data_IF_641266585470
#
_entry.id   IF_641266585470
#
_cell.length_a   1.000
_cell.length_b   1.000
_cell.length_c   1.000
_cell.angle_alpha   90.00
_cell.angle_beta   90.00
_cell.angle_gamma   90.00
#
_symmetry.space_group_name_H-M   'P 1'
#
loop_
_entity.id
_entity.type
_entity.pdbx_description
1 polymer ?
#
# COMPACT_ATOMS: atom_id res chain seq x y z
N UNK A 1 15.09 1.51 14.17
CA UNK A 1 14.37 0.56 14.42
C UNK A 1 14.39 -0.43 13.39
N UNK A 2 14.63 -1.70 13.83
CA UNK A 2 13.88 -3.07 13.16
C UNK A 2 13.16 -3.56 13.90
N UNK A 3 11.79 -3.30 13.40
CA UNK A 3 10.94 -4.12 13.60
C UNK A 3 10.64 -5.42 13.27
N UNK A 4 11.04 -6.53 14.25
CA UNK A 4 10.50 -7.85 14.08
C UNK A 4 8.91 -8.23 13.80
N UNK A 5 8.54 -9.04 12.79
CA UNK A 5 7.18 -9.25 12.31
C UNK A 5 6.82 -9.94 11.59
N UNK A 6 5.46 -10.35 11.18
CA UNK A 6 5.56 -11.21 10.15
C UNK A 6 5.23 -10.10 8.94
N UNK A 7 5.79 -10.26 7.75
CA UNK A 7 5.99 -9.29 6.53
C UNK A 7 4.67 -9.19 5.64
N UNK A 8 4.25 -8.38 4.93
CA UNK A 8 2.89 -9.19 4.26
C UNK A 8 3.42 -7.91 3.37
N UNK A 9 3.62 -8.46 1.56
CA UNK A 9 4.34 -7.31 0.39
C UNK A 9 2.45 -6.70 0.33
N UNK A 10 2.52 -5.63 -0.57
CA UNK A 10 1.94 -4.81 -0.77
C UNK A 10 1.62 -5.47 -2.22
N UNK A 11 -0.05 -6.34 -2.65
CA UNK A 11 -0.50 -6.65 -3.65
C UNK A 11 -0.46 -5.71 -5.06
N UNK A 12 0.04 -6.20 -6.31
CA UNK A 12 -0.28 -5.47 -7.54
C UNK A 12 -0.85 -6.25 -8.45
N UNK A 13 -1.55 -5.75 -8.97
CA UNK A 13 -2.80 -6.31 -9.86
C UNK A 13 -2.48 -6.07 -11.05
N UNK A 14 -3.29 -6.69 -12.41
CA UNK A 14 -3.45 -6.57 -13.70
C UNK A 14 -3.24 -5.24 -14.13
N UNK A 15 -4.48 -4.30 -13.56
CA UNK A 15 -4.78 -3.45 -13.82
C UNK A 15 -3.65 -2.01 -13.46
N UNK A 16 -2.77 -2.52 -12.84
CA UNK A 16 -1.81 -1.46 -11.76
C UNK A 16 -0.51 -1.67 -12.61
N UNK A 17 -0.45 -3.05 -13.03
CA UNK A 17 1.11 -3.09 -14.45
C UNK A 17 0.21 -2.87 -15.49
N UNK A 18 -0.61 -2.48 -16.32
CA UNK A 18 -1.01 -1.99 -17.27
C UNK A 18 -0.95 -0.35 -17.40
N UNK A 19 -1.26 0.06 -15.98
CA UNK A 19 -0.75 1.34 -16.02
C UNK A 19 0.39 1.55 -16.09
N UNK A 20 1.45 1.04 -15.81
CA UNK A 20 2.89 1.19 -15.14
C UNK A 20 3.33 1.12 -16.52
N UNK A 21 2.78 0.00 -16.88
CA UNK A 21 3.70 -0.23 -18.71
C UNK A 21 3.39 1.18 -19.38
N UNK A 22 2.06 1.26 -19.54
CA UNK A 22 1.37 2.27 -20.21
C UNK A 22 2.39 3.72 -20.16
N UNK A 23 2.83 4.02 -18.56
CA UNK A 23 3.12 5.06 -17.64
C UNK A 23 4.86 5.32 -18.51
N UNK A 24 5.63 3.99 -18.60
CA UNK A 24 6.50 3.51 -19.63
C UNK A 24 7.01 3.79 -20.99
N UNK A 25 5.73 3.64 -21.31
CA UNK A 25 5.90 3.94 -22.77
C UNK A 25 5.59 5.35 -23.12
N UNK A 26 4.91 5.89 -22.25
CA UNK A 26 4.81 7.93 -22.24
C UNK A 26 5.65 8.09 -22.37
N UNK A 27 7.45 7.67 -21.19
CA UNK A 27 8.37 8.19 -20.53
C UNK A 27 9.53 8.03 -22.16
N UNK A 28 9.10 7.46 -23.19
CA UNK A 28 10.01 7.54 -24.62
C UNK A 28 9.44 8.64 -25.25
N UNK A 29 8.54 9.26 -24.94
CA UNK A 29 7.86 10.52 -25.89
C UNK A 29 9.72 11.09 -26.46
N UNK A 30 10.44 11.66 -25.32
CA UNK A 30 11.73 12.58 -25.44
C UNK A 30 12.12 11.56 -26.99
N UNK A 31 12.68 9.88 -27.20
CA UNK A 31 12.88 9.66 -28.17
C UNK A 31 12.41 10.04 -29.83
N UNK A 32 11.13 10.60 -29.89
CA UNK A 32 10.45 10.82 -31.24
C UNK A 32 10.73 12.44 -31.53
N UNK A 33 11.40 13.06 -30.43
CA UNK A 33 11.59 14.61 -30.17
C UNK A 33 13.06 14.38 -30.88
N UNK A 34 14.06 13.42 -30.64
CA UNK A 34 15.37 13.57 -30.57
C UNK A 34 16.30 13.72 -29.48
N UNK A 35 15.14 14.10 -28.44
CA UNK A 35 15.88 14.36 -27.04
C UNK A 35 16.27 13.55 -26.02
N UNK A 36 17.91 12.69 -26.18
CA UNK A 36 18.11 11.57 -25.70
C UNK A 36 18.56 11.78 -24.02
N UNK A 37 19.01 13.23 -23.75
CA UNK A 37 19.19 13.88 -22.41
C UNK A 37 18.13 13.65 -21.71
N UNK A 38 16.91 14.45 -22.41
CA UNK A 38 15.13 14.01 -21.21
C UNK A 38 14.94 13.12 -21.32
N UNK A 39 15.24 11.68 -22.05
CA UNK A 39 14.72 10.43 -22.42
C UNK A 39 15.37 10.04 -20.85
N UNK A 40 16.75 9.81 -20.62
CA UNK A 40 17.77 9.19 -19.56
C UNK A 40 17.16 10.13 -18.33
N UNK A 41 16.75 11.06 -18.05
CA UNK A 41 16.37 11.79 -16.85
C UNK A 41 14.57 11.46 -16.73
N UNK A 42 13.50 11.44 -18.02
CA UNK A 42 12.05 11.07 -17.37
C UNK A 42 12.61 9.83 -17.14
N UNK A 43 13.13 8.97 -17.68
CA UNK A 43 13.28 7.44 -17.30
C UNK A 43 13.84 6.52 -16.26
N UNK A 44 15.05 7.21 -16.28
CA UNK A 44 15.69 7.25 -14.53
C UNK A 44 14.66 7.47 -13.37
N UNK A 45 13.69 8.91 -13.69
CA UNK A 45 12.95 9.28 -12.41
C UNK A 45 11.63 8.24 -12.38
N UNK A 46 11.32 7.82 -13.68
CA UNK A 46 10.14 6.51 -13.59
C UNK A 46 10.65 5.32 -12.76
N UNK A 47 11.88 4.57 -13.08
CA UNK A 47 12.43 3.56 -12.85
C UNK A 47 12.48 3.92 -11.25
N UNK A 48 13.15 4.71 -10.75
CA UNK A 48 13.18 5.15 -8.87
C UNK A 48 12.13 5.22 -8.31
N UNK A 49 10.76 6.39 -8.84
CA UNK A 49 9.57 5.56 -8.40
C UNK A 49 9.32 4.86 -8.33
N UNK A 50 9.27 3.58 -9.73
CA UNK A 50 9.02 2.56 -9.53
C UNK A 50 9.66 1.47 -8.43
N UNK A 51 10.71 1.41 -7.93
CA UNK A 51 11.13 0.95 -7.17
C UNK A 51 10.86 1.06 -6.24
N UNK A 52 10.49 2.23 -5.55
CA UNK A 52 10.30 3.37 -4.24
C UNK A 52 9.03 2.57 -4.18
N UNK A 53 8.09 2.43 -5.03
CA UNK A 53 6.72 1.87 -4.77
C UNK A 53 6.53 0.42 -4.22
N UNK A 54 7.20 -0.17 -5.97
CA UNK A 54 7.40 -2.03 -5.65
C UNK A 54 7.75 -2.66 -4.29
N UNK A 55 9.25 -1.77 -3.77
CA UNK A 55 9.76 -2.10 -2.72
C UNK A 55 9.35 -1.83 -1.21
N UNK A 56 8.94 -0.48 -1.62
CA UNK A 56 8.83 0.86 -0.75
C UNK A 56 7.32 0.39 -0.30
N UNK A 57 6.18 0.10 -0.50
CA UNK A 57 4.97 -0.48 0.09
C UNK A 57 5.19 -1.53 0.54
N UNK A 58 5.00 -2.25 1.85
CA UNK A 58 4.61 -3.25 2.51
C UNK A 58 3.89 -3.10 3.77
N UNK A 59 3.20 -3.68 4.23
CA UNK A 59 2.63 -4.44 5.78
C UNK A 59 3.39 -5.17 6.74
N UNK A 60 3.98 -4.31 7.79
CA UNK A 60 4.36 -5.73 8.68
C UNK A 60 3.21 -5.72 9.96
N UNK A 61 3.17 -6.91 11.14
CA UNK A 61 2.88 -7.23 12.29
C UNK A 61 3.40 -6.98 12.96
N UNK A 62 3.62 -6.19 13.80
CA UNK A 62 4.48 -6.35 15.20
C UNK A 62 4.26 -6.08 16.26
N UNK A 63 4.01 -7.27 17.13
CA UNK A 63 3.32 -7.25 18.66
C UNK A 63 2.07 -6.79 18.46
N UNK A 64 1.26 -6.07 18.91
CA UNK A 64 0.08 -4.92 19.03
C UNK A 64 -0.28 -4.02 18.01
N UNK A 65 0.98 -3.63 16.85
CA UNK A 65 1.13 -2.56 15.93
C UNK A 65 0.76 -3.41 14.45
N UNK A 66 0.33 -2.81 13.55
CA UNK A 66 0.35 -2.86 12.14
C UNK A 66 1.16 -1.29 11.64
N UNK A 67 2.47 -1.74 11.44
CA UNK A 67 3.45 -0.71 10.90
C UNK A 67 3.38 -0.66 8.46
N UNK A 68 3.10 0.42 8.67
CA UNK A 68 2.39 0.62 6.90
C UNK A 68 4.20 1.38 6.67
N UNK A 69 4.67 0.71 5.56
CA UNK A 69 5.82 1.04 5.04
C UNK A 69 4.94 1.80 3.77
N UNK A 70 5.44 3.21 3.34
CA UNK A 70 5.32 3.79 2.12
C UNK A 70 6.03 4.45 1.91
N UNK A 71 7.21 4.18 0.82
CA UNK A 71 7.82 4.83 0.08
C UNK A 71 9.38 5.21 1.32
N UNK A 72 9.34 3.36 2.01
CA UNK A 72 10.28 3.43 2.74
C UNK A 72 10.21 3.81 4.28
N UNK A 73 9.19 4.85 4.48
CA UNK A 73 8.07 5.58 5.43
C UNK A 73 7.59 4.41 6.54
N UNK A 74 8.33 4.04 7.62
CA UNK A 74 7.17 3.58 8.82
C UNK A 74 6.01 4.27 9.10
N UNK A 75 4.72 3.58 9.95
CA UNK A 75 3.65 4.24 10.03
C UNK A 75 3.54 2.94 10.49
N UNK A 76 3.43 3.15 12.92
CA UNK A 76 2.96 2.41 13.25
C UNK A 76 1.32 2.78 14.09
N UNK A 77 0.77 1.49 14.00
CA UNK A 77 -1.01 1.85 14.04
C UNK A 77 -1.11 0.80 15.16
N UNK A 78 -1.88 1.24 16.30
CA UNK A 78 -2.26 0.25 17.38
C UNK A 78 -3.15 -1.17 16.85
N UNK A 79 -3.30 -2.06 16.56
CA UNK A 79 -4.33 -2.93 16.42
C UNK A 79 -4.97 -3.24 17.37
N UNK A 80 -5.09 -2.75 18.81
CA UNK A 80 -6.25 -2.92 19.22
C UNK A 80 -7.55 -1.77 18.90
N UNK A 81 -7.07 -0.65 18.23
CA UNK A 81 -7.96 0.52 18.39
C UNK A 81 -8.71 0.36 16.75
N UNK A 82 -8.45 -1.21 16.25
CA UNK A 82 -8.66 -1.23 15.05
C UNK A 82 -10.32 -2.09 15.47
N UNK A 83 -11.77 -1.34 14.76
CA UNK A 83 -12.62 -1.63 14.99
C UNK A 83 -13.28 -2.42 13.56
N UNK A 84 -13.25 -2.43 12.85
CA UNK A 84 -14.00 -3.01 11.55
C UNK A 84 -12.76 -2.99 10.07
N UNK A 85 -12.79 -3.88 9.33
CA UNK A 85 -12.51 -4.25 8.16
C UNK A 85 -13.57 -4.77 7.21
N UNK A 86 -12.95 -4.24 5.87
CA UNK A 86 -13.97 -4.45 5.06
C UNK A 86 -13.42 -4.52 3.70
N UNK A 87 -14.32 -4.92 2.48
CA UNK A 87 -13.41 -4.98 0.94
C UNK A 87 -13.98 -3.69 0.42
N UNK A 88 -13.05 -3.51 0.07
CA UNK A 88 -13.48 -1.60 -0.73
C UNK A 88 -12.84 -1.23 -1.95
N UNK A 89 -13.75 -0.62 -2.85
CA UNK A 89 -13.07 -0.71 -4.01
C UNK A 89 -12.89 0.96 -4.20
N UNK A 90 -12.67 1.91 -3.06
CA UNK A 90 -12.38 3.18 -3.24
C UNK A 90 -11.30 3.81 -3.79
N UNK A 91 -11.06 4.10 -4.80
CA UNK A 91 -9.50 4.31 -5.48
C UNK A 91 -8.76 5.71 -4.97
N UNK A 92 -9.50 6.34 -3.30
CA UNK A 92 -8.62 7.52 -3.23
C UNK A 92 -7.22 6.71 -2.38
N UNK A 93 -5.94 8.10 -2.86
CA UNK A 93 -4.79 7.83 -1.85
C UNK A 93 -4.42 7.51 -0.83
N UNK A 94 -4.16 5.90 -0.79
CA UNK A 94 -3.36 5.70 0.04
C UNK A 94 -2.47 4.48 0.09
N UNK A 95 -1.95 3.76 1.12
CA UNK A 95 -0.53 2.52 1.11
C UNK A 95 -1.21 1.28 0.51
N UNK A 96 -1.93 1.64 -0.90
CA UNK A 96 -2.56 0.33 -1.29
C UNK A 96 -1.67 0.50 -2.95
N UNK A 97 -0.83 -0.77 -3.14
CA UNK A 97 -0.80 -0.54 -4.65
C UNK A 97 -2.00 -1.51 -5.94
N UNK A 98 -2.75 -2.38 -5.36
CA UNK A 98 -3.67 -2.71 -6.32
C UNK A 98 -4.96 -1.74 -6.54
N UNK A 99 -5.57 -2.15 -7.50
CA UNK A 99 -6.80 -1.25 -7.57
C UNK A 99 -8.16 -1.76 -6.78
N UNK A 100 -7.86 -3.42 -7.39
CA UNK A 100 -8.76 -3.97 -7.68
C UNK A 100 -9.29 -5.08 -5.94
N UNK A 101 -8.27 -4.92 -5.34
CA UNK A 101 -8.31 -5.92 -3.89
C UNK A 101 -7.44 -4.98 -3.15
N UNK A 102 -8.40 -4.34 -2.83
CA UNK A 102 -8.25 -3.50 -1.00
C UNK A 102 -8.80 -3.63 0.12
N UNK A 103 -9.00 -3.61 1.29
CA UNK A 103 -9.68 -3.68 2.11
C UNK A 103 -9.15 -2.22 3.09
N UNK A 104 -10.10 -1.90 3.66
CA UNK A 104 -10.48 -0.20 3.96
C UNK A 104 -10.58 -0.59 5.89
N UNK A 105 -9.81 -0.42 6.69
CA UNK A 105 -9.36 -0.43 8.16
C UNK A 105 -10.28 0.77 8.59
N UNK A 106 -10.77 0.80 9.64
CA UNK A 106 -11.61 2.01 10.69
C UNK A 106 -10.74 1.38 12.03
N UNK A 107 -10.98 2.32 12.59
CA UNK A 107 -10.20 2.72 13.76
C UNK A 107 -11.24 3.19 14.68
N UNK A 108 -11.36 3.00 15.70
CA UNK A 108 -12.52 3.33 16.79
C UNK A 108 -12.10 4.39 17.40
N UNK A 109 -10.65 5.43 17.37
CA UNK A 109 -10.48 7.18 17.32
C UNK A 109 -9.67 7.30 16.27
N UNK A 110 -10.43 8.19 15.72
CA UNK A 110 -10.06 9.06 14.84
C UNK A 110 -8.71 9.95 14.18
N UNK A 111 -8.40 9.98 15.81
CA UNK A 111 -7.11 10.76 15.67
C UNK A 111 -5.98 10.02 15.61
N UNK A 112 -6.04 8.89 15.39
CA UNK A 112 -5.07 7.28 14.91
C UNK A 112 -4.30 7.77 13.61
N UNK A 113 -5.59 8.13 12.91
CA UNK A 113 -5.07 7.95 11.25
C UNK A 113 -4.91 10.10 11.31
N UNK A 114 -4.92 10.80 11.99
CA UNK A 114 -5.22 12.24 11.59
C UNK A 114 -6.21 12.41 10.59
N UNK A 115 -6.93 11.64 10.06
CA UNK A 115 -7.78 11.93 8.64
C UNK A 115 -9.56 11.20 9.14
N UNK A 116 -10.65 11.87 8.52
CA UNK A 116 -11.68 10.61 8.44
C UNK A 116 -11.57 9.63 7.51
N UNK A 117 -11.00 9.72 7.08
CA UNK A 117 -10.81 8.52 6.02
C UNK A 117 -10.48 7.48 6.12
N UNK A 118 -11.35 6.08 6.19
CA UNK A 118 -10.53 4.83 6.68
C UNK A 118 -9.10 4.94 6.07
N UNK A 119 -8.22 3.78 6.74
CA UNK A 119 -7.07 3.46 5.65
C UNK A 119 -7.43 2.18 5.26
N UNK A 120 -6.67 2.33 3.78
CA UNK A 120 -6.81 1.55 2.83
C UNK A 120 -5.40 0.85 2.82
N UNK A 121 -5.31 -0.28 2.21
CA UNK A 121 -4.71 -1.08 1.91
C UNK A 121 -4.69 -2.53 1.23
N UNK A 122 -3.39 -3.02 0.63
CA UNK A 122 -4.34 -4.13 -0.25
C UNK A 122 -3.02 -5.42 -0.27
N UNK A 123 -2.98 -5.92 0.99
CA UNK A 123 -1.93 -7.08 1.25
C UNK A 123 -1.92 -8.30 0.38
N UNK A 124 -1.20 -9.20 -0.15
CA UNK A 124 -1.13 -10.00 -1.02
C UNK A 124 -1.45 -11.87 -0.12
N UNK A 125 -1.82 -11.37 0.80
CA UNK A 125 -2.03 -13.15 1.52
C UNK A 125 -3.61 -12.28 2.90
N UNK A 126 -3.96 -11.91 2.28
CA UNK A 126 -5.28 -10.87 2.92
C UNK A 126 -6.15 -11.95 3.75
N UNK A 127 -6.29 -12.89 3.70
CA UNK A 127 -7.26 -13.89 4.38
C UNK A 127 -6.32 -14.04 5.72
N UNK A 128 -5.22 -14.49 5.57
CA UNK A 128 -3.90 -14.46 6.79
C UNK A 128 -3.77 -13.46 7.41
N UNK A 129 -3.65 -12.24 6.57
CA UNK A 129 -3.18 -10.86 7.56
C UNK A 129 -4.42 -10.38 8.15
N UNK A 130 -6.04 -10.83 7.40
CA UNK A 130 -6.98 -10.46 8.92
C UNK A 130 -6.85 -11.62 9.76
N UNK A 131 -6.43 -12.75 9.40
CA UNK A 131 -6.76 -13.80 10.88
C UNK A 131 -5.67 -13.54 11.88
N UNK A 132 -4.60 -12.59 11.10
CA UNK A 132 -3.58 -12.27 12.35
C UNK A 132 -4.23 -11.41 12.86
N UNK A 133 -4.64 -10.33 12.44
CA UNK A 133 -4.60 -9.13 13.23
C UNK A 133 -6.10 -9.55 14.39
N UNK A 134 -6.80 -10.13 13.29
CA UNK A 134 -8.40 -10.98 14.83
C UNK A 134 -7.69 -11.89 15.78
N UNK A 135 -6.43 -12.39 15.69
CA UNK A 135 -5.88 -13.26 16.87
C UNK A 135 -5.09 -12.21 17.91
N UNK A 136 -5.00 -11.05 17.82
CA UNK A 136 -4.22 -10.24 18.18
C UNK A 136 -5.69 -8.88 19.10
N UNK A 137 -6.54 -8.77 18.43
CA UNK A 137 -7.90 -8.01 18.35
C UNK A 137 -9.34 -8.67 18.43
N UNK A 138 -9.61 -9.68 18.89
CA UNK A 138 -10.54 -10.62 18.64
C UNK A 138 -12.16 -9.56 18.43
N UNK A 139 -12.17 -8.34 18.80
CA UNK A 139 -13.05 -7.53 18.49
C UNK A 139 -13.20 -7.05 17.47
N UNK A 140 -11.98 -7.40 16.49
CA UNK A 140 -12.24 -6.28 14.71
C UNK A 140 -13.35 -7.13 14.17
N UNK A 141 -14.33 -6.10 13.94
CA UNK A 141 -15.52 -6.31 12.53
C UNK A 141 -15.19 -6.26 11.12
N UNK A 142 -15.01 -8.01 10.69
CA UNK A 142 -15.02 -8.65 9.90
C UNK A 142 -16.25 -8.11 8.31
N UNK A 143 -16.33 -7.64 7.45
CA UNK A 143 -17.56 -7.41 6.97
C UNK A 143 -17.03 -8.02 5.02
N UNK A 144 -17.99 -8.43 4.60
CA UNK A 144 -17.95 -8.99 3.79
C UNK A 144 -18.40 -8.05 2.58
#
# INVERSE_FOLDING_TARGET
MKFEGTKYASRWDATTWMILLASGVCCLWPVLLGEWIALVIVFAGFLMLFVALFLGTYYRIDGDKLIIYQFFSPTALPIGKISEIKPTKTILAAPATSLTHRIAIKFTDRSVLKSSAPLIISPVRENEFIAQLKSINPDIKVLE
#
